data_IF_819294516277
#
_entry.id   IF_819294516277
#
_cell.length_a   1.000
_cell.length_b   1.000
_cell.length_c   1.000
_cell.angle_alpha   90.00
_cell.angle_beta   90.00
_cell.angle_gamma   90.00
#
_symmetry.space_group_name_H-M   'P 1'
#
loop_
_entity.id
_entity.type
_entity.pdbx_description
1 polymer ?
#
# COMPACT_ATOMS: atom_id res chain seq x y z
N UNK A 1 -19.63 10.10 9.44
CA UNK A 1 -18.28 10.29 8.62
C UNK A 1 -17.14 10.70 8.84
N UNK A 2 -16.18 9.86 8.99
CA UNK A 2 -14.85 9.90 9.74
C UNK A 2 -14.28 10.81 8.43
N UNK A 3 -14.24 11.89 8.51
CA UNK A 3 -13.31 13.04 7.48
C UNK A 3 -12.15 12.41 7.65
N UNK A 4 -11.04 11.71 6.34
CA UNK A 4 -9.78 11.80 7.06
C UNK A 4 -9.67 13.18 7.76
N UNK A 5 -8.99 13.13 8.34
CA UNK A 5 -8.27 14.45 8.37
C UNK A 5 -6.55 14.37 7.73
N UNK A 6 -6.68 15.22 6.32
CA UNK A 6 -5.38 15.09 5.66
C UNK A 6 -4.71 16.35 6.83
N UNK A 7 -5.05 16.88 8.42
CA UNK A 7 -3.76 17.59 8.74
C UNK A 7 -2.75 16.68 9.25
N UNK A 8 -3.28 15.37 9.38
CA UNK A 8 -2.57 14.63 10.12
C UNK A 8 -1.72 13.66 8.91
N UNK A 9 -1.84 14.01 7.48
CA UNK A 9 -0.91 13.81 6.17
C UNK A 9 0.61 14.53 6.35
N UNK A 10 1.27 13.77 5.38
CA UNK A 10 2.59 14.99 4.97
C UNK A 10 1.95 15.81 3.96
N UNK A 11 2.42 16.95 3.29
CA UNK A 11 1.89 17.71 1.94
C UNK A 11 2.42 17.52 0.68
N UNK A 12 3.45 16.71 0.73
CA UNK A 12 3.98 16.19 -0.07
C UNK A 12 4.52 14.79 0.31
N UNK A 13 4.92 13.90 -0.49
CA UNK A 13 5.16 12.38 -0.80
C UNK A 13 6.56 12.75 -0.46
N UNK A 14 7.44 12.07 0.59
CA UNK A 14 8.65 12.05 0.87
C UNK A 14 9.51 10.63 -0.27
N UNK A 15 10.10 10.65 -1.43
CA UNK A 15 10.91 9.38 -1.92
C UNK A 15 11.82 8.80 -0.67
N UNK A 16 11.85 7.44 -0.37
CA UNK A 16 12.95 6.98 0.46
C UNK A 16 14.47 6.97 -0.63
N UNK A 17 15.55 6.79 -0.18
CA UNK A 17 16.59 6.94 -0.23
C UNK A 17 16.87 5.04 -0.21
N UNK A 18 17.84 4.67 -1.65
CA UNK A 18 18.24 3.48 -1.44
C UNK A 18 18.74 3.04 -0.65
N UNK A 19 19.67 3.39 -0.06
CA UNK A 19 19.82 2.71 1.36
C UNK A 19 19.07 2.60 2.55
N UNK A 20 18.06 3.77 2.67
CA UNK A 20 16.79 3.18 3.59
C UNK A 20 15.50 2.08 3.26
N UNK A 21 15.70 2.29 1.95
CA UNK A 21 15.10 1.05 1.20
C UNK A 21 15.74 -0.02 1.46
N UNK A 22 16.93 -0.28 1.59
CA UNK A 22 17.61 -1.75 1.43
C UNK A 22 18.03 -2.04 2.81
N UNK A 23 17.42 -1.67 4.05
CA UNK A 23 17.49 -1.63 5.16
C UNK A 23 15.87 -2.18 5.70
N UNK A 24 14.72 -1.67 4.81
CA UNK A 24 13.36 -2.22 4.80
C UNK A 24 13.31 -3.61 4.24
N UNK A 25 14.19 -3.56 2.97
CA UNK A 25 13.87 -5.07 2.49
C UNK A 25 13.67 -6.21 3.27
N UNK A 26 14.78 -6.23 4.49
CA UNK A 26 14.88 -7.39 4.76
C UNK A 26 13.38 -7.85 5.75
N UNK A 27 12.72 -7.16 6.28
CA UNK A 27 11.78 -6.78 6.83
C UNK A 27 10.18 -7.00 5.62
N UNK A 28 10.04 -6.72 4.59
CA UNK A 28 8.77 -6.96 3.51
C UNK A 28 8.76 -8.37 3.66
N UNK A 29 9.16 -9.74 4.11
CA UNK A 29 8.59 -10.91 4.24
C UNK A 29 8.08 -11.21 4.86
N UNK A 30 8.39 -10.18 6.30
CA UNK A 30 7.62 -10.36 7.74
C UNK A 30 6.37 -9.37 7.62
N UNK A 31 6.14 -8.79 6.51
CA UNK A 31 4.75 -8.01 6.58
C UNK A 31 3.64 -8.96 6.15
N UNK A 32 2.87 -8.60 7.20
CA UNK A 32 1.69 -8.92 7.64
C UNK A 32 0.42 -8.51 6.75
N UNK A 33 -0.35 -9.17 5.99
CA UNK A 33 -1.95 -8.68 5.12
C UNK A 33 -3.40 -9.62 5.91
N UNK A 34 -4.11 -9.07 6.49
CA UNK A 34 -5.01 -9.23 6.55
C UNK A 34 -6.37 -9.15 5.82
N UNK A 35 -7.22 -10.37 6.05
CA UNK A 35 -8.41 -10.95 5.30
C UNK A 35 -8.82 -9.54 4.80
N UNK A 36 -9.49 -9.43 3.42
CA UNK A 36 -10.45 -8.25 2.94
C UNK A 36 -11.91 -8.31 3.46
N UNK A 37 -12.34 -6.95 4.21
CA UNK A 37 -13.97 -6.91 4.40
C UNK A 37 -14.36 -5.86 3.67
N UNK A 38 -15.44 -6.36 3.21
CA UNK A 38 -16.58 -5.14 2.97
C UNK A 38 -17.83 -4.61 3.59
N UNK A 39 -17.71 -3.31 3.13
CA UNK A 39 -18.98 -2.88 3.31
C UNK A 39 -19.67 -2.47 1.68
N UNK A 40 -20.84 -1.56 2.15
CA UNK A 40 -21.88 -1.39 0.64
C UNK A 40 -21.14 -0.35 0.11
N UNK A 41 -20.18 -0.13 0.26
CA UNK A 41 -19.52 1.20 -0.45
C UNK A 41 -17.55 0.92 -0.69
N UNK A 42 -17.23 0.44 0.30
CA UNK A 42 -15.55 0.14 0.56
C UNK A 42 -15.49 -1.50 0.99
N UNK A 43 -13.92 -1.86 0.22
CA UNK A 43 -13.23 -2.84 0.93
C UNK A 43 -12.51 -2.31 1.88
N UNK A 44 -12.08 -2.98 2.85
CA UNK A 44 -10.83 -2.52 4.22
C UNK A 44 -10.39 -3.58 4.32
N UNK A 45 -8.70 -3.12 4.68
CA UNK A 45 -7.93 -4.33 5.05
C UNK A 45 -6.89 -3.72 5.89
N UNK A 46 -6.33 -4.22 7.01
CA UNK A 46 -5.69 -3.68 7.43
C UNK A 46 -3.77 -4.65 7.22
N UNK A 47 -2.66 -3.94 7.13
CA UNK A 47 -1.29 -4.41 7.55
C UNK A 47 -0.64 -4.69 8.26
N UNK A 48 -0.20 -5.27 8.94
CA UNK A 48 0.56 -5.51 10.26
C UNK A 48 2.21 -5.49 9.90
N UNK A 49 2.89 -4.07 10.02
CA UNK A 49 4.29 -4.27 9.90
C UNK A 49 5.15 -5.02 11.55
N UNK A 50 6.18 -5.52 11.02
CA UNK A 50 6.69 -6.17 11.91
C UNK A 50 7.28 -4.74 13.04
N UNK A 51 7.10 -5.11 14.21
CA UNK A 51 7.62 -4.03 14.99
C UNK A 51 9.10 -3.21 15.04
N UNK A 52 9.85 -4.43 14.59
CA UNK A 52 11.51 -4.14 14.11
C UNK A 52 11.42 -2.48 13.47
N UNK A 53 10.89 -3.03 12.09
CA UNK A 53 10.99 -2.33 10.75
C UNK A 53 10.24 -0.88 11.04
N UNK A 54 9.28 -0.54 11.98
CA UNK A 54 9.30 1.14 12.74
C UNK A 54 10.47 1.71 13.61
N UNK A 55 11.17 0.70 13.62
CA UNK A 55 12.52 1.75 14.58
C UNK A 55 13.31 1.67 13.17
N UNK A 56 13.15 0.96 12.26
CA UNK A 56 14.08 1.51 10.32
C UNK A 56 13.80 2.38 10.17
N UNK A 57 12.08 2.32 10.03
CA UNK A 57 11.50 3.71 9.35
C UNK A 57 12.20 4.79 9.67
N UNK A 58 12.27 5.65 9.02
CA UNK A 58 12.91 7.19 9.56
C UNK A 58 11.60 7.97 9.97
N UNK A 59 12.36 8.66 10.93
CA UNK A 59 11.38 9.45 11.87
C UNK A 59 10.34 10.79 11.35
N UNK A 60 10.81 11.09 10.35
CA UNK A 60 10.07 11.97 9.02
C UNK A 60 8.81 11.24 9.19
N UNK A 61 8.38 10.21 8.78
CA UNK A 61 7.07 8.99 8.90
C UNK A 61 6.45 9.00 10.08
N UNK A 62 7.34 9.34 11.34
CA UNK A 62 6.80 9.60 12.44
C UNK A 62 5.81 10.49 12.89
N UNK A 63 5.16 10.54 13.61
CA UNK A 63 4.34 11.55 14.01
C UNK A 63 4.75 11.83 15.52
N UNK A 64 5.55 13.03 15.88
CA UNK A 64 6.10 13.26 16.91
C UNK A 64 5.49 13.31 17.83
N UNK A 65 3.83 13.85 18.02
CA UNK A 65 3.10 13.85 19.39
C UNK A 65 2.55 12.33 19.73
N UNK A 66 2.19 11.59 18.94
CA UNK A 66 1.66 10.18 19.38
C UNK A 66 2.54 8.56 18.66
N UNK A 67 4.00 9.21 18.75
CA UNK A 67 4.93 7.91 18.52
C UNK A 67 4.39 6.81 16.96
N UNK A 68 3.47 7.23 16.46
CA UNK A 68 2.52 6.48 15.46
C UNK A 68 3.56 6.69 14.06
N UNK A 69 3.05 6.25 12.66
CA UNK A 69 3.36 6.42 11.40
C UNK A 69 1.99 7.95 11.37
N UNK A 70 2.70 8.39 9.95
CA UNK A 70 1.40 9.60 9.61
C UNK A 70 0.98 8.69 8.90
N UNK A 71 -0.04 9.57 8.35
CA UNK A 71 -0.50 8.98 7.23
C UNK A 71 0.18 9.32 5.34
N UNK A 72 0.37 8.44 5.05
CA UNK A 72 1.16 7.48 4.30
C UNK A 72 0.34 7.99 2.65
N UNK A 73 1.40 8.50 1.92
CA UNK A 73 1.07 8.58 -0.18
C UNK A 73 0.94 7.07 -0.32
N UNK A 74 0.48 6.80 -1.39
CA UNK A 74 0.86 5.60 -2.18
C UNK A 74 2.18 5.13 -2.65
N UNK A 75 2.74 6.46 -3.22
CA UNK A 75 4.16 6.02 -3.15
C UNK A 75 4.98 5.82 -2.07
N UNK A 76 4.69 6.02 -0.85
CA UNK A 76 5.63 6.26 -0.17
C UNK A 76 5.10 5.23 1.24
N UNK A 77 4.23 4.16 1.28
CA UNK A 77 3.75 2.81 1.68
C UNK A 77 4.35 1.98 0.42
N UNK A 78 4.00 2.08 -0.61
CA UNK A 78 4.93 1.25 -1.60
C UNK A 78 6.06 0.92 -1.53
N UNK A 79 6.87 2.22 -1.39
CA UNK A 79 8.55 2.47 -0.83
C UNK A 79 8.85 1.64 0.05
N UNK A 80 7.65 1.71 1.44
CA UNK A 80 8.12 0.60 2.50
C UNK A 80 7.95 -0.84 2.09
N UNK A 81 8.05 -1.00 0.86
CA UNK A 81 7.54 -2.57 0.46
C UNK A 81 6.66 -2.87 0.53
N UNK A 82 5.30 -2.31 1.16
CA UNK A 82 4.01 -2.62 1.14
C UNK A 82 3.25 -2.82 -0.19
N UNK A 83 2.83 -4.04 -0.64
CA UNK A 83 2.41 -4.47 -1.97
C UNK A 83 1.00 -5.16 -1.80
N UNK A 84 0.45 -4.35 -2.65
CA UNK A 84 -1.68 -4.48 -2.75
C UNK A 84 -1.34 -3.35 -4.17
N UNK A 85 -3.13 -4.56 -4.23
CA UNK A 85 -3.54 -3.81 -5.51
C UNK A 85 -3.79 -2.54 -5.80
N UNK A 86 -3.69 -1.64 -6.94
CA UNK A 86 -4.46 -0.10 -6.92
C UNK A 86 -5.66 0.10 -6.60
N UNK A 87 -5.87 1.45 -5.81
CA UNK A 87 -6.92 1.76 -5.22
C UNK A 87 -6.93 1.78 -3.72
N UNK A 88 -6.04 1.59 -3.42
CA UNK A 88 -5.86 1.14 -1.56
C UNK A 88 -4.97 2.59 -1.09
N UNK A 89 -6.27 3.26 0.00
CA UNK A 89 -5.94 4.42 0.33
C UNK A 89 -5.61 4.14 1.80
N UNK A 90 -4.46 4.47 2.53
CA UNK A 90 -4.31 4.55 3.67
C UNK A 90 -4.95 5.68 4.54
N UNK A 91 -6.27 5.30 4.99
CA UNK A 91 -7.31 6.47 5.80
C UNK A 91 -6.82 6.89 7.33
N UNK A 92 -6.17 5.99 7.74
CA UNK A 92 -6.40 5.66 9.81
C UNK A 92 -5.11 5.27 10.12
N UNK A 93 -4.64 5.73 11.49
CA UNK A 93 -3.45 5.33 11.71
C UNK A 93 -3.94 5.02 12.94
N UNK A 94 -3.67 3.68 13.67
CA UNK A 94 -4.50 3.06 15.39
C UNK A 94 -3.36 3.28 15.95
N UNK A 95 -3.84 4.25 16.85
CA UNK A 95 -2.88 4.94 18.53
C UNK A 95 -2.35 3.39 19.15
N UNK A 96 -3.46 2.68 19.81
CA UNK A 96 -2.71 1.59 20.64
C UNK A 96 -1.68 0.80 19.64
N UNK A 97 -2.15 0.85 18.44
CA UNK A 97 -0.74 -0.23 17.88
C UNK A 97 -0.57 0.26 16.93
N UNK A 98 0.67 0.69 16.53
CA UNK A 98 1.24 2.31 15.78
C UNK A 98 1.84 1.19 14.35
N UNK A 99 1.61 -0.16 14.55
CA UNK A 99 2.40 -1.24 13.76
C UNK A 99 1.24 -1.58 12.71
N UNK A 100 0.15 -1.33 12.83
CA UNK A 100 -1.18 -1.86 12.24
C UNK A 100 -1.97 -0.41 11.22
N UNK A 101 -1.59 -0.51 9.52
CA UNK A 101 -1.83 0.70 8.86
C UNK A 101 -3.36 0.52 8.33
N UNK A 102 -4.00 0.82 8.32
CA UNK A 102 -5.76 0.59 7.76
C UNK A 102 -6.06 1.31 6.41
N UNK A 103 -5.96 0.23 5.11
CA UNK A 103 -6.36 0.40 4.18
C UNK A 103 -7.92 0.77 3.73
N UNK A 104 -8.48 1.55 3.00
CA UNK A 104 -9.74 1.44 2.12
C UNK A 104 -9.49 1.57 0.76
N UNK A 105 -10.46 0.83 -0.11
CA UNK A 105 -10.90 1.44 -1.17
C UNK A 105 -12.26 1.44 -1.73
N UNK A 106 -12.72 1.57 -2.04
CA UNK A 106 -14.19 2.15 -3.16
C UNK A 106 -14.22 0.77 -4.21
N UNK A 107 -15.36 -0.08 -4.04
CA UNK A 107 -15.90 -1.12 -4.01
C UNK A 107 -15.72 -1.46 -5.94
N UNK A 108 -16.28 -0.26 -6.32
CA UNK A 108 -16.44 -0.09 -7.74
C UNK A 108 -15.47 1.15 -8.09
N UNK A 109 -13.93 0.44 -7.66
CA UNK A 109 -12.67 1.43 -7.95
C UNK A 109 -13.10 0.77 -9.39
N UNK A 110 -12.86 1.60 -10.63
CA UNK A 110 -12.28 1.20 -12.04
C UNK A 110 -10.50 1.57 -11.49
N UNK A 111 -9.61 0.43 -12.33
CA UNK A 111 -8.74 1.08 -12.93
C UNK A 111 -8.67 2.36 -13.66
N UNK A 112 -7.95 3.08 -13.89
CA UNK A 112 -7.81 4.08 -14.62
C UNK A 112 -7.11 3.50 -15.85
N UNK A 113 -8.49 3.32 -17.15
CA UNK A 113 -8.61 2.55 -18.39
C UNK A 113 -7.23 3.02 -19.04
N UNK A 114 -6.18 2.47 -18.94
CA UNK A 114 -5.02 2.99 -20.20
C UNK A 114 -5.75 2.98 -21.32
N UNK A 115 -6.38 3.91 -21.89
CA UNK A 115 -6.53 4.01 -23.27
C UNK A 115 -5.74 3.74 -23.85
N UNK A 116 -6.00 2.82 -24.71
CA UNK A 116 -5.76 2.33 -25.85
C UNK A 116 -5.61 3.42 -27.13
N UNK A 117 -5.21 3.86 -27.09
CA UNK A 117 -4.37 5.00 -28.31
C UNK A 117 -3.94 4.18 -29.06
N UNK A 118 -4.76 3.94 -30.07
CA UNK A 118 -4.89 2.85 -30.95
C UNK A 118 -2.96 3.57 -31.97
N UNK A 119 -2.19 2.30 -31.94
CA UNK A 119 -0.95 2.45 -32.97
C UNK A 119 0.15 3.33 -32.64
N UNK A 120 1.13 2.29 -31.77
CA UNK A 120 2.72 2.19 -32.12
C UNK A 120 3.09 1.03 -31.86
N UNK A 121 4.06 0.76 -31.90
CA UNK A 121 4.69 -0.83 -32.36
C UNK A 121 6.03 -0.21 -31.05
N UNK A 122 5.72 -1.62 -30.30
CA UNK A 122 6.76 -1.94 -29.08
C UNK A 122 7.81 -3.02 -30.08
N UNK A 123 8.86 -2.52 -30.68
CA UNK A 123 10.15 -3.25 -30.96
C UNK A 123 10.47 -2.39 -29.81
N UNK A 124 11.27 -3.38 -28.61
CA UNK A 124 12.27 -3.42 -27.83
C UNK A 124 12.77 -2.11 -26.39
N UNK A 125 12.37 -3.05 -25.52
CA UNK A 125 12.77 -2.51 -24.37
C UNK A 125 13.01 -3.56 -23.54
N UNK A 126 13.43 -4.61 -23.62
CA UNK A 126 14.44 -5.42 -22.15
C UNK A 126 15.51 -5.31 -21.83
N UNK A 127 14.84 -3.83 -21.09
CA UNK A 127 15.79 -3.81 -19.91
C UNK A 127 15.63 -2.69 -18.69
N UNK A 128 15.48 -3.68 -17.63
CA UNK A 128 15.36 -2.67 -16.37
C UNK A 128 13.39 -2.74 -16.04
N UNK A 129 13.45 -3.65 -15.78
CA UNK A 129 12.01 -3.69 -14.97
C UNK A 129 12.17 -5.24 -14.37
N UNK A 130 12.41 -5.30 -12.94
CA UNK A 130 12.76 -6.34 -12.54
C UNK A 130 11.13 -7.03 -12.19
N UNK A 131 12.21 -8.46 -12.32
CA UNK A 131 10.65 -9.78 -12.72
C UNK A 131 9.85 -9.66 -11.49
N UNK A 132 9.97 -9.01 -10.33
CA UNK A 132 8.94 -9.32 -9.05
C UNK A 132 7.89 -8.03 -9.07
N UNK A 133 7.62 -7.15 -9.79
CA UNK A 133 6.65 -6.55 -10.50
C UNK A 133 5.53 -6.94 -11.47
N UNK A 134 5.64 -7.55 -12.27
CA UNK A 134 5.22 -8.62 -13.09
C UNK A 134 4.06 -9.46 -13.20
N UNK A 135 3.70 -9.63 -11.54
CA UNK A 135 2.80 -10.79 -10.78
C UNK A 135 1.57 -10.15 -10.61
N UNK A 136 1.60 -8.88 -10.06
CA UNK A 136 0.48 -8.61 -8.91
C UNK A 136 -0.41 -8.28 -9.88
N UNK A 137 -0.54 -8.35 -10.72
CA UNK A 137 -1.96 -8.29 -11.95
C UNK A 137 -3.07 -9.69 -12.16
N UNK A 138 -2.66 -10.44 -11.32
CA UNK A 138 -3.68 -11.94 -10.85
C UNK A 138 -4.03 -12.49 -9.09
N UNK A 139 -4.79 -11.41 -9.24
CA UNK A 139 -5.55 -11.76 -7.89
C UNK A 139 -6.59 -12.47 -8.78
N UNK A 140 -6.58 -13.16 -9.40
CA UNK A 140 -7.95 -13.78 -9.68
C UNK A 140 -8.03 -15.20 -8.37
N UNK A 141 -8.72 -14.74 -7.34
CA UNK A 141 -9.26 -15.79 -6.80
C UNK A 141 -10.74 -15.69 -6.10
N UNK A 142 -11.42 -15.61 -7.40
CA UNK A 142 -13.05 -15.75 -6.93
C UNK A 142 -13.15 -16.96 -6.53
N UNK A 143 -13.35 -17.06 -4.66
CA UNK A 143 -14.12 -18.32 -4.24
C UNK A 143 -15.62 -18.48 -4.05
N UNK A 144 -16.28 -18.81 -5.04
CA UNK A 144 -17.49 -19.04 -4.92
C UNK A 144 -16.93 -21.20 -5.34
N UNK A 145 -17.27 -21.36 -3.73
CA UNK A 145 -17.63 -22.64 -3.30
C UNK A 145 -18.51 -22.69 -2.18
N UNK A 146 -20.14 -22.58 -2.64
CA UNK A 146 -20.84 -24.00 -2.95
C UNK A 146 -20.30 -25.18 -1.58
N UNK A 147 -21.43 -25.16 -0.75
CA UNK A 147 -21.90 -26.31 0.37
C UNK A 147 -22.20 -25.95 1.25
N UNK A 148 -23.57 -26.41 1.75
CA UNK A 148 -24.50 -27.06 1.61
C UNK A 148 -25.89 -26.94 1.36
#
# INVERSE_FOLDING_TARGET
MAEIDYSRRNKYARPLSEAEKERLDEFIDAIHYSARYSDDQYEYRHVQLPKAMLKVIPKEYHDPQTGTLKLLWEEEWRALGITQSLGWEHYEVHEPEPHILLFKRSINYQPPTQQQQGGICFADVTSYVSPKLRFMVFDYQFDVSDQD
#
